data_IF_629340381964
#
_entry.id   IF_629340381964
#
_cell.length_a   1.000
_cell.length_b   1.000
_cell.length_c   1.000
_cell.angle_alpha   90.00
_cell.angle_beta   90.00
_cell.angle_gamma   90.00
#
_symmetry.space_group_name_H-M   'P 1'
#
loop_
_entity.id
_entity.type
_entity.pdbx_description
1 polymer ?
#
# COMPACT_ATOMS: atom_id res chain seq x y z
N UNK A 1 -6.82 7.83 28.38
CA UNK A 1 -7.07 7.19 27.20
C UNK A 1 -6.69 8.06 25.93
N UNK A 2 -5.74 7.67 24.87
CA UNK A 2 -5.22 8.74 23.77
C UNK A 2 -5.97 8.03 23.12
N UNK A 3 -6.99 8.50 22.91
CA UNK A 3 -8.52 8.50 21.61
C UNK A 3 -7.33 9.15 20.55
N UNK A 4 -7.03 8.45 19.56
CA UNK A 4 -6.39 8.52 17.96
C UNK A 4 -7.48 8.50 17.13
N UNK A 5 -7.61 9.45 16.85
CA UNK A 5 -8.27 9.53 14.57
C UNK A 5 -7.35 8.47 14.39
N UNK A 6 -8.33 7.40 13.80
CA UNK A 6 -7.69 6.41 12.67
C UNK A 6 -7.88 7.04 11.05
N UNK A 7 -7.11 7.07 10.54
CA UNK A 7 -7.49 7.48 9.02
C UNK A 7 -8.25 6.53 8.10
N UNK A 8 -8.05 4.92 8.38
CA UNK A 8 -8.77 3.87 8.04
C UNK A 8 -8.87 3.02 8.62
N UNK A 9 -10.14 2.70 9.08
CA UNK A 9 -11.01 1.89 10.57
C UNK A 9 -11.24 0.04 9.89
N UNK A 10 -11.39 -0.23 8.43
CA UNK A 10 -11.04 -0.98 7.88
C UNK A 10 -10.76 -1.72 6.09
N UNK A 11 -9.70 -2.55 6.66
CA UNK A 11 -9.45 -2.71 5.46
C UNK A 11 -9.81 -4.63 4.70
N UNK A 12 -9.73 -5.00 3.56
CA UNK A 12 -9.87 -5.85 2.74
C UNK A 12 -8.55 -6.16 1.58
N UNK A 13 -7.65 -7.20 2.03
CA UNK A 13 -6.34 -7.16 0.90
C UNK A 13 -6.65 -8.58 0.74
N UNK A 14 -5.91 -8.55 -0.77
CA UNK A 14 -6.41 -9.94 -1.26
C UNK A 14 -5.54 -9.95 -2.37
N UNK A 15 -4.66 -11.26 -2.01
CA UNK A 15 -3.41 -11.89 -3.13
C UNK A 15 -3.34 -12.93 -3.65
N UNK A 16 -2.24 -13.17 -4.75
CA UNK A 16 -2.03 -14.35 -5.48
C UNK A 16 -0.43 -14.60 -5.44
N UNK A 17 0.24 -15.46 -5.57
CA UNK A 17 1.32 -16.01 -6.11
C UNK A 17 0.99 -17.24 -7.40
N UNK A 18 2.32 -16.56 -8.01
CA UNK A 18 2.21 -18.33 -9.05
C UNK A 18 3.75 -18.68 -9.21
N UNK A 19 4.05 -19.43 -9.18
CA UNK A 19 5.52 -20.01 -8.67
C UNK A 19 6.18 -20.44 -10.47
N UNK A 20 7.24 -20.46 -10.40
CA UNK A 20 8.20 -20.12 -11.87
C UNK A 20 8.10 -21.08 -12.58
N UNK A 21 7.86 -22.61 -11.82
CA UNK A 21 7.51 -23.98 -12.75
C UNK A 21 6.88 -24.07 -13.81
N UNK A 22 6.14 -23.51 -14.04
CA UNK A 22 5.35 -22.86 -15.26
C UNK A 22 6.31 -22.47 -16.96
N UNK A 23 7.21 -22.13 -16.41
CA UNK A 23 8.07 -21.09 -16.91
C UNK A 23 9.83 -21.31 -17.20
N UNK A 24 9.90 -22.62 -16.15
CA UNK A 24 11.12 -23.36 -16.27
C UNK A 24 12.35 -22.58 -15.30
N UNK A 25 11.31 -21.47 -14.68
CA UNK A 25 12.21 -21.11 -13.46
C UNK A 25 11.44 -21.42 -12.10
N UNK A 26 12.01 -22.65 -11.13
CA UNK A 26 11.36 -23.31 -10.27
C UNK A 26 11.44 -22.71 -9.29
N UNK A 27 12.43 -22.02 -9.44
CA UNK A 27 12.86 -21.21 -7.87
C UNK A 27 12.48 -19.90 -7.60
N UNK A 28 11.43 -19.15 -8.64
CA UNK A 28 10.65 -17.99 -9.04
C UNK A 28 9.54 -17.67 -8.75
N UNK A 29 8.77 -16.59 -8.64
CA UNK A 29 7.17 -16.74 -8.69
C UNK A 29 6.95 -15.07 -9.15
N UNK A 30 5.70 -15.07 -9.53
CA UNK A 30 4.68 -13.85 -9.85
C UNK A 30 4.23 -13.59 -8.70
N UNK A 31 3.76 -12.13 -8.09
CA UNK A 31 2.85 -12.19 -7.27
C UNK A 31 2.04 -11.18 -7.48
N UNK A 32 0.83 -10.70 -7.22
CA UNK A 32 -0.29 -9.85 -7.29
C UNK A 32 -0.90 -9.81 -5.74
N UNK A 33 -1.40 -8.35 -5.58
CA UNK A 33 -1.91 -8.27 -4.48
C UNK A 33 -2.84 -6.79 -4.99
N UNK A 34 -4.13 -6.81 -3.83
CA UNK A 34 -5.06 -5.87 -3.86
C UNK A 34 -5.08 -5.56 -2.72
N UNK A 35 -5.35 -4.14 -2.37
CA UNK A 35 -6.28 -3.97 -1.60
C UNK A 35 -6.72 -2.81 -1.36
N UNK A 36 -7.89 -2.79 -0.43
CA UNK A 36 -9.10 -1.44 -0.40
C UNK A 36 -9.10 -1.43 1.33
N UNK A 37 -9.22 -0.04 1.41
CA UNK A 37 -8.85 0.92 2.56
C UNK A 37 -10.08 1.57 2.90
N UNK A 38 -10.55 1.41 4.06
CA UNK A 38 -12.28 2.01 3.72
C UNK A 38 -11.39 3.13 5.12
N UNK A 39 -11.87 4.75 4.40
CA UNK A 39 -11.74 5.56 4.94
C UNK A 39 -12.61 5.78 6.54
N UNK A 40 -12.41 5.93 7.61
CA UNK A 40 -13.27 6.06 8.38
C UNK A 40 -14.55 7.00 8.38
N UNK A 41 -15.39 7.34 8.51
CA UNK A 41 -16.08 8.23 9.08
C UNK A 41 -15.66 9.50 9.99
N UNK A 42 -15.11 9.04 11.35
CA UNK A 42 -14.17 10.25 11.85
C UNK A 42 -13.60 10.97 10.86
N UNK A 43 -12.86 10.50 10.18
CA UNK A 43 -11.86 11.47 9.25
C UNK A 43 -12.36 11.99 7.91
N UNK A 44 -13.08 11.33 7.83
CA UNK A 44 -13.58 12.36 6.26
C UNK A 44 -14.56 13.21 7.15
N UNK A 45 -15.01 13.30 8.16
CA UNK A 45 -15.37 14.66 8.97
C UNK A 45 -14.37 15.61 9.16
N UNK A 46 -13.42 15.09 9.80
CA UNK A 46 -12.44 15.92 10.34
C UNK A 46 -11.34 16.19 10.02
N UNK A 47 -10.57 15.76 8.88
CA UNK A 47 -9.73 15.31 7.91
C UNK A 47 -8.76 17.24 7.46
N UNK A 48 -10.14 18.56 7.38
CA UNK A 48 -9.65 19.54 7.13
C UNK A 48 -9.45 20.01 7.97
N UNK A 49 -9.45 19.46 9.32
CA UNK A 49 -9.36 20.45 11.11
C UNK A 49 -8.29 19.55 12.01
N UNK A 50 -8.08 17.97 11.67
CA UNK A 50 -7.35 17.26 12.54
C UNK A 50 -6.17 18.53 12.19
N UNK A 51 -4.87 18.44 13.56
CA UNK A 51 -4.34 18.87 13.85
C UNK A 51 -3.07 17.72 14.75
N UNK A 52 -2.66 16.70 14.98
CA UNK A 52 -2.00 16.04 15.13
C UNK A 52 -0.95 16.44 16.66
N UNK A 53 -0.15 17.54 16.39
CA UNK A 53 0.94 17.73 17.04
C UNK A 53 0.31 19.07 18.10
N UNK A 54 -1.43 19.80 17.98
CA UNK A 54 -1.55 20.67 18.24
C UNK A 54 -1.26 22.31 18.67
N UNK A 55 -0.44 22.42 17.25
CA UNK A 55 0.42 23.34 16.45
C UNK A 55 -0.60 24.51 16.16
N UNK A 56 -1.51 24.13 16.15
CA UNK A 56 -2.98 25.36 15.48
C UNK A 56 -3.00 25.49 13.96
N UNK A 57 -2.45 24.45 13.82
CA UNK A 57 -2.05 24.21 11.87
C UNK A 57 -2.73 22.87 11.45
N UNK A 58 -3.98 22.52 10.37
CA UNK A 58 -4.09 21.50 10.15
C UNK A 58 -3.11 21.24 9.72
N UNK A 59 -2.94 19.34 9.47
CA UNK A 59 -1.94 18.49 9.06
C UNK A 59 -1.98 18.19 7.63
N UNK A 60 -3.63 17.55 7.30
CA UNK A 60 -3.94 17.66 5.80
C UNK A 60 -4.12 17.82 4.61
N UNK A 61 -5.02 19.22 5.08
CA UNK A 61 -5.34 20.53 3.82
C UNK A 61 -6.45 19.70 3.23
N UNK A 62 -7.13 18.34 3.09
CA UNK A 62 -7.86 17.82 2.01
C UNK A 62 -9.31 17.45 3.29
N UNK A 63 -10.77 17.42 1.91
CA UNK A 63 -11.00 16.44 2.65
C UNK A 63 -11.32 14.83 2.23
N UNK A 64 -11.12 14.61 3.18
CA UNK A 64 -10.99 12.85 2.89
C UNK A 64 -12.60 12.27 2.27
N UNK A 65 -12.65 11.42 1.42
CA UNK A 65 -13.97 11.22 0.98
C UNK A 65 -14.03 9.79 0.03
N UNK A 66 -12.56 9.32 -0.38
CA UNK A 66 -12.79 8.06 -0.81
C UNK A 66 -12.12 7.01 -0.11
N UNK A 67 -12.12 6.15 -0.70
CA UNK A 67 -11.38 4.86 0.04
C UNK A 67 -10.24 4.37 -0.54
N UNK A 68 -9.40 4.11 0.49
CA UNK A 68 -7.51 4.35 -0.71
C UNK A 68 -7.81 2.79 -1.14
N UNK A 69 -6.97 2.88 -2.74
CA UNK A 69 -6.96 1.65 -3.15
C UNK A 69 -5.35 1.33 -3.71
N UNK A 70 -4.89 0.22 -3.43
CA UNK A 70 -3.81 -0.28 -3.78
C UNK A 70 -3.56 -1.72 -4.55
N UNK A 71 -2.95 -1.47 -5.50
CA UNK A 71 -2.43 -2.55 -6.31
C UNK A 71 -1.09 -2.86 -6.58
N UNK A 72 -0.49 -4.28 -6.05
CA UNK A 72 0.47 -4.48 -6.37
C UNK A 72 1.22 -5.79 -7.06
N UNK A 73 1.97 -5.30 -8.18
CA UNK A 73 2.91 -6.55 -8.47
C UNK A 73 4.12 -6.35 -8.67
N UNK A 74 4.51 -8.07 -8.51
CA UNK A 74 6.31 -8.45 -8.13
C UNK A 74 6.08 -9.64 -8.75
N UNK A 75 7.78 -10.05 -9.05
CA UNK A 75 8.34 -10.53 -9.54
C UNK A 75 9.77 -11.08 -8.45
N UNK A 76 9.61 -12.58 -8.22
CA UNK A 76 10.36 -12.61 -7.55
C UNK A 76 11.75 -13.80 -8.20
N UNK A 77 13.12 -13.15 -8.76
CA UNK A 77 13.94 -13.67 -8.74
C UNK A 77 14.69 -14.21 -8.38
N UNK A 78 14.94 -15.64 -8.66
CA UNK A 78 16.12 -15.94 -7.68
C UNK A 78 17.35 -16.66 -8.10
N UNK A 79 18.15 -16.11 -7.90
CA UNK A 79 19.55 -15.89 -8.11
C UNK A 79 20.16 -17.68 -8.14
N UNK A 80 20.12 -17.36 -6.60
CA UNK A 80 20.94 -18.88 -6.21
C UNK A 80 20.04 -19.32 -4.83
N UNK A 81 19.86 -20.26 -4.04
CA UNK A 81 19.52 -20.29 -2.54
C UNK A 81 19.87 -19.51 -1.53
N UNK A 82 20.77 -18.50 -1.66
CA UNK A 82 21.44 -17.35 -0.34
C UNK A 82 20.38 -16.09 -1.04
N UNK A 83 20.49 -15.87 -2.00
CA UNK A 83 19.86 -14.56 -3.01
C UNK A 83 18.85 -14.65 -3.93
N UNK A 84 18.23 -13.59 -3.21
CA UNK A 84 16.38 -13.20 -4.38
C UNK A 84 16.76 -11.66 -4.52
N UNK A 85 16.05 -11.11 -5.95
CA UNK A 85 15.60 -9.89 -6.35
C UNK A 85 14.28 -10.19 -6.57
N UNK A 86 13.59 -9.10 -6.05
CA UNK A 86 12.09 -8.88 -6.28
C UNK A 86 11.55 -7.40 -6.75
N UNK A 87 11.31 -7.36 -7.91
CA UNK A 87 11.04 -5.99 -8.47
C UNK A 87 9.89 -5.66 -8.29
N UNK A 88 9.09 -4.74 -7.61
CA UNK A 88 7.91 -4.53 -7.60
C UNK A 88 7.20 -3.18 -8.11
N UNK A 89 6.20 -3.64 -8.81
CA UNK A 89 4.98 -2.05 -9.04
C UNK A 89 4.24 -1.60 -8.19
N UNK A 90 3.58 -0.63 -7.41
CA UNK A 90 2.66 -0.41 -6.57
C UNK A 90 2.34 0.56 -7.23
N UNK A 91 0.19 0.54 -7.54
CA UNK A 91 -0.31 2.04 -7.69
C UNK A 91 -1.17 2.10 -6.56
N UNK A 92 -1.24 3.05 -6.27
CA UNK A 92 -2.02 3.36 -5.23
C UNK A 92 -3.07 4.61 -5.58
N UNK A 93 -4.50 4.25 -5.66
CA UNK A 93 -5.49 5.42 -5.93
C UNK A 93 -6.14 6.30 -4.59
N UNK A 94 -6.74 7.34 -5.09
CA UNK A 94 -6.83 8.60 -3.30
C UNK A 94 -6.23 8.12 -2.30
N UNK A 95 -4.79 8.53 -2.30
CA UNK A 95 -3.64 8.50 -1.39
C UNK A 95 -4.46 8.63 -0.28
N UNK A 96 -4.33 8.51 1.12
CA UNK A 96 -4.94 8.83 2.37
C UNK A 96 -6.31 9.43 2.18
N UNK A 97 -7.49 8.76 1.30
CA UNK A 97 -8.70 9.17 1.10
C UNK A 97 -9.35 10.19 0.33
N UNK A 98 -7.94 11.16 -0.05
CA UNK A 98 -7.94 12.25 -1.04
C UNK A 98 -8.53 11.82 -2.64
N UNK A 99 -9.84 12.41 -2.91
CA UNK A 99 -10.16 11.84 -4.10
C UNK A 99 -9.51 12.87 -5.31
N UNK A 100 -8.80 13.95 -4.89
CA UNK A 100 -8.75 15.37 -5.65
C UNK A 100 -7.07 15.25 -5.78
N UNK A 101 -6.66 13.73 -4.71
CA UNK A 101 -5.07 14.15 -5.24
C UNK A 101 -4.93 13.11 -6.35
N UNK A 102 -3.68 13.27 -7.20
CA UNK A 102 -2.93 12.47 -7.99
C UNK A 102 -3.32 11.10 -7.91
N UNK A 103 -3.30 9.78 -8.30
CA UNK A 103 -2.88 8.42 -8.56
C UNK A 103 -1.84 8.43 -7.91
N UNK A 104 -0.85 7.72 -7.56
CA UNK A 104 0.80 7.56 -7.62
C UNK A 104 0.69 6.13 -7.64
N UNK A 105 2.20 6.31 -8.84
CA UNK A 105 2.45 4.78 -9.37
C UNK A 105 4.13 5.25 -8.43
N UNK A 106 4.42 3.62 -8.04
CA UNK A 106 6.05 3.63 -7.72
C UNK A 106 6.50 2.31 -8.25
N UNK A 107 7.72 2.26 -8.37
CA UNK A 107 8.75 1.68 -8.83
C UNK A 107 9.55 0.70 -7.53
N UNK A 108 9.71 -0.27 -7.03
CA UNK A 108 10.62 -0.73 -6.13
C UNK A 108 11.35 -1.80 -6.41
N UNK A 109 12.53 -1.89 -5.52
CA UNK A 109 13.39 -3.30 -5.69
C UNK A 109 13.89 -3.96 -4.37
N UNK A 110 13.16 -4.85 -3.78
CA UNK A 110 13.53 -5.90 -2.70
C UNK A 110 14.39 -6.62 -2.82
N UNK A 111 15.86 -6.50 -2.23
CA UNK A 111 16.68 -7.41 -1.85
C UNK A 111 16.50 -8.50 -0.61
N UNK A 112 16.53 -10.11 -0.84
CA UNK A 112 16.75 -11.26 -0.13
C UNK A 112 17.77 -11.95 -0.17
N UNK A 113 19.07 -11.84 1.33
CA UNK A 113 19.78 -12.81 1.32
C UNK A 113 19.53 -13.78 2.63
N UNK A 114 19.94 -14.74 2.49
CA UNK A 114 19.80 -15.66 3.12
C UNK A 114 21.26 -16.53 3.77
N UNK A 115 21.55 -16.59 4.80
CA UNK A 115 23.24 -16.94 5.44
C UNK A 115 23.02 -18.45 6.27
#
# INVERSE_FOLDING_TARGET
QIEGEVTFDQALTLGAEFGGSYWGRGGDALGVALGWLNTSDEFQRESLTVDADADGTPDYGYRASGDEQVAELYYRYRLNNQFELSPNLQYIRNPGGDRSASDVAAFGLRTQWNF
#
